data_IF_194760780682
#
_entry.id   IF_194760780682
#
_cell.length_a   1.000
_cell.length_b   1.000
_cell.length_c   1.000
_cell.angle_alpha   90.00
_cell.angle_beta   90.00
_cell.angle_gamma   90.00
#
_symmetry.space_group_name_H-M   'P 1'
#
loop_
_entity.id
_entity.type
_entity.pdbx_description
1 polymer ?
#
# COMPACT_ATOMS: atom_id res chain seq x y z
N UNK A 1 -24.35 30.49 -17.79
CA UNK A 1 -23.05 30.38 -18.49
C UNK A 1 -22.95 28.54 -17.75
N UNK A 2 -23.60 27.68 -18.25
CA UNK A 2 -23.68 26.41 -18.57
C UNK A 2 -22.20 25.59 -18.72
N UNK A 3 -21.55 25.11 -17.46
CA UNK A 3 -20.32 24.86 -17.82
C UNK A 3 -20.57 22.53 -18.13
N UNK A 4 -20.07 22.74 -19.69
CA UNK A 4 -20.25 21.54 -20.30
C UNK A 4 -18.85 20.58 -19.91
N UNK A 5 -19.39 19.81 -19.11
CA UNK A 5 -17.88 18.55 -18.39
C UNK A 5 -17.54 18.13 -19.92
N UNK A 6 -16.31 18.61 -20.44
CA UNK A 6 -15.11 17.74 -21.20
C UNK A 6 -15.07 16.31 -20.42
N UNK A 7 -14.92 15.24 -21.60
CA UNK A 7 -14.49 14.02 -20.61
C UNK A 7 -13.16 13.75 -20.23
N UNK A 8 -12.87 12.34 -19.79
CA UNK A 8 -11.22 12.97 -18.84
C UNK A 8 -10.66 11.88 -20.26
N UNK A 9 -9.60 12.45 -20.42
CA UNK A 9 -8.76 11.30 -21.08
C UNK A 9 -8.21 10.19 -20.78
N UNK A 10 -7.84 10.12 -19.58
CA UNK A 10 -7.37 9.31 -18.82
C UNK A 10 -7.87 9.47 -17.24
N UNK A 11 -7.90 7.83 -16.26
CA UNK A 11 -7.90 8.09 -14.90
C UNK A 11 -6.84 7.29 -14.33
N UNK A 12 -6.42 8.31 -13.21
CA UNK A 12 -4.88 7.32 -12.27
C UNK A 12 -5.68 6.67 -11.35
N UNK A 13 -5.86 5.26 -10.95
CA UNK A 13 -6.76 5.03 -9.68
C UNK A 13 -5.26 4.28 -8.43
N UNK A 14 -5.07 5.08 -7.56
CA UNK A 14 -3.70 4.20 -6.85
C UNK A 14 -4.63 4.01 -5.61
N UNK A 15 -3.76 2.56 -4.97
CA UNK A 15 -3.93 2.30 -3.77
C UNK A 15 -2.52 2.52 -2.84
N UNK A 16 -2.64 1.72 -1.37
CA UNK A 16 -1.42 1.51 -0.99
C UNK A 16 -1.06 0.22 -1.43
N UNK A 17 -1.66 -0.38 -2.14
CA UNK A 17 -1.20 -1.90 -2.45
C UNK A 17 -1.72 -2.80 -1.03
N UNK A 18 -1.17 -4.17 -1.31
CA UNK A 18 -0.72 -5.23 -0.26
C UNK A 18 -0.45 -6.68 -0.53
N UNK A 19 -0.14 -6.62 0.35
CA UNK A 19 0.38 -8.73 0.22
C UNK A 19 -0.21 -9.45 -0.57
N UNK A 20 -0.09 -10.01 -1.76
CA UNK A 20 -0.97 -11.16 -2.32
C UNK A 20 -1.08 -12.51 -1.53
N UNK A 21 -0.20 -12.95 -1.16
CA UNK A 21 -0.43 -13.74 0.16
C UNK A 21 0.18 -14.02 0.97
N UNK A 22 0.46 -15.18 1.87
CA UNK A 22 0.96 -14.96 3.38
C UNK A 22 2.81 -15.01 3.30
N UNK A 23 3.44 -15.08 1.92
CA UNK A 23 4.96 -15.51 1.67
C UNK A 23 5.05 -13.61 1.37
N UNK A 24 3.97 -13.00 0.57
CA UNK A 24 4.67 -11.54 0.65
C UNK A 24 4.21 -10.52 1.76
N UNK A 25 3.56 -11.05 3.16
CA UNK A 25 3.54 -10.51 4.33
C UNK A 25 5.04 -9.86 4.61
N UNK A 26 5.68 -10.55 4.94
CA UNK A 26 7.38 -10.01 5.28
C UNK A 26 7.65 -9.02 4.33
N UNK A 27 7.94 -9.90 2.76
CA UNK A 27 8.49 -8.46 1.96
C UNK A 27 7.68 -7.10 2.03
N UNK A 28 6.45 -7.03 2.32
CA UNK A 28 5.66 -6.01 1.74
C UNK A 28 6.31 -5.27 3.18
N UNK A 29 5.73 -5.61 4.07
CA UNK A 29 6.12 -4.63 5.86
C UNK A 29 7.80 -4.43 5.61
N UNK A 30 8.93 -5.05 5.21
CA UNK A 30 10.00 -4.62 4.82
C UNK A 30 10.02 -3.46 4.17
N UNK A 31 9.48 -3.61 3.18
CA UNK A 31 9.04 -2.50 1.81
C UNK A 31 8.60 -1.28 2.68
N UNK A 32 7.57 -1.10 3.36
CA UNK A 32 6.59 0.00 3.96
C UNK A 32 7.07 0.27 5.25
N UNK A 33 8.08 -0.21 5.68
CA UNK A 33 9.00 0.25 7.29
C UNK A 33 10.19 0.52 6.63
N UNK A 34 10.92 0.82 5.50
CA UNK A 34 11.94 1.37 5.09
C UNK A 34 12.28 2.48 5.83
N UNK A 35 13.64 2.83 6.36
CA UNK A 35 14.19 3.95 6.87
C UNK A 35 13.48 4.03 8.20
N UNK A 36 12.20 3.34 8.91
CA UNK A 36 11.74 3.32 10.01
C UNK A 36 12.89 2.69 11.31
N UNK A 37 12.95 2.71 12.74
CA UNK A 37 13.41 2.33 13.14
C UNK A 37 12.19 1.44 14.21
N UNK A 38 11.85 0.24 13.28
CA UNK A 38 10.99 -0.19 14.27
C UNK A 38 10.92 -1.53 15.03
N UNK A 39 10.76 -2.03 15.86
CA UNK A 39 11.57 -3.57 16.48
C UNK A 39 10.73 -4.41 15.85
N UNK A 40 11.57 -5.78 15.67
CA UNK A 40 11.48 -6.70 14.98
C UNK A 40 9.81 -7.82 15.39
N UNK A 41 10.06 -7.53 16.58
CA UNK A 41 9.20 -8.26 17.46
C UNK A 41 7.64 -7.69 17.17
N UNK A 42 7.44 -6.07 16.84
CA UNK A 42 6.51 -5.25 15.97
C UNK A 42 6.11 -6.29 14.80
N UNK A 43 7.24 -6.47 14.03
CA UNK A 43 6.93 -6.87 12.40
C UNK A 43 6.15 -7.83 13.06
N UNK A 44 6.88 -8.95 13.80
CA UNK A 44 6.40 -10.26 13.86
C UNK A 44 4.71 -10.31 14.13
N UNK A 45 4.60 -9.49 15.20
CA UNK A 45 3.64 -9.64 15.91
C UNK A 45 2.51 -9.27 14.64
N UNK A 46 2.65 -8.29 13.56
CA UNK A 46 1.95 -7.85 12.75
C UNK A 46 1.51 -9.39 11.46
N UNK A 47 2.36 -9.86 11.37
CA UNK A 47 2.71 -10.55 10.03
C UNK A 47 2.03 -12.21 11.02
N UNK A 48 1.69 -12.38 12.05
CA UNK A 48 1.14 -13.54 12.46
C UNK A 48 -0.68 -13.00 12.40
N UNK A 49 -0.65 -11.97 12.10
CA UNK A 49 -2.93 -11.66 12.19
C UNK A 49 -3.15 -11.38 11.26
#
# INVERSE_FOLDING_TARGET
MTRTTQPFDAVLLISFGGPEGLADIRPFLRNVLRGRRIPEARIEAVAKH
#
